data_IF_015542786657
#
_entry.id   IF_015542786657
#
_cell.length_a   1.000
_cell.length_b   1.000
_cell.length_c   1.000
_cell.angle_alpha   90.00
_cell.angle_beta   90.00
_cell.angle_gamma   90.00
#
_symmetry.space_group_name_H-M   'P 1'
#
loop_
_entity.id
_entity.type
_entity.pdbx_description
1 polymer ?
#
# COMPACT_ATOMS: atom_id res chain seq x y z
N UNK A 1 13.39 14.24 0.14
CA UNK A 1 12.30 14.65 1.02
C UNK A 1 11.20 14.57 0.36
N UNK A 2 9.57 14.50 0.18
CA UNK A 2 9.10 14.67 -0.46
C UNK A 2 8.22 16.63 -0.74
N UNK A 3 7.32 16.62 -1.52
CA UNK A 3 7.47 18.09 -1.44
C UNK A 3 5.90 19.03 -1.12
N UNK A 4 5.30 17.55 -0.79
CA UNK A 4 3.63 17.44 -0.23
C UNK A 4 4.12 17.35 1.69
N UNK A 5 5.03 16.97 1.95
CA UNK A 5 5.82 17.06 3.10
C UNK A 5 6.37 18.40 3.59
N UNK A 6 7.54 19.11 2.42
CA UNK A 6 7.27 20.31 2.75
C UNK A 6 6.83 21.26 2.77
N UNK A 7 5.61 21.52 1.64
CA UNK A 7 4.42 21.84 2.23
C UNK A 7 3.23 21.93 3.09
N UNK A 8 3.54 20.65 3.64
CA UNK A 8 3.07 20.75 5.14
C UNK A 8 3.93 21.37 6.41
N UNK A 9 5.35 21.53 6.24
CA UNK A 9 6.17 22.08 7.21
C UNK A 9 5.86 24.04 7.53
N UNK A 10 5.94 24.15 6.18
CA UNK A 10 5.77 25.53 5.45
C UNK A 10 4.89 25.94 5.90
N UNK A 11 3.45 25.23 6.06
CA UNK A 11 1.89 25.73 6.58
C UNK A 11 1.98 25.31 8.34
N UNK A 12 2.59 24.76 8.73
CA UNK A 12 2.68 24.36 10.13
C UNK A 12 3.57 25.56 10.46
N UNK A 13 4.49 26.41 9.85
CA UNK A 13 5.32 27.06 10.20
C UNK A 13 4.10 28.72 10.19
N UNK A 14 3.69 28.92 8.87
CA UNK A 14 3.01 30.26 8.65
C UNK A 14 1.56 29.81 9.43
N UNK A 15 1.21 28.63 10.36
CA UNK A 15 -0.10 28.71 10.98
C UNK A 15 0.62 29.55 12.66
N UNK A 16 1.97 28.49 12.84
CA UNK A 16 2.58 29.33 14.17
C UNK A 16 3.05 31.00 13.80
N UNK A 17 3.59 31.15 12.71
CA UNK A 17 3.36 32.97 12.85
C UNK A 17 2.48 33.28 12.60
N UNK A 18 1.30 33.22 12.41
CA UNK A 18 -0.07 33.57 12.32
C UNK A 18 -0.76 33.85 13.80
N UNK A 19 -0.17 33.07 14.81
CA UNK A 19 -0.20 32.42 16.22
C UNK A 19 0.49 33.75 16.90
N UNK A 20 1.78 33.80 16.13
CA UNK A 20 2.65 34.69 16.89
C UNK A 20 2.65 35.79 16.74
N UNK A 21 2.04 36.48 15.38
CA UNK A 21 1.86 37.94 15.13
C UNK A 21 0.46 38.25 16.16
N UNK A 22 -0.61 37.38 15.80
CA UNK A 22 -1.47 37.78 16.76
C UNK A 22 -1.74 38.04 17.87
N UNK A 23 -0.86 37.20 19.09
CA UNK A 23 -0.27 37.55 20.34
C UNK A 23 0.58 38.29 20.21
N UNK A 24 1.67 38.71 19.63
CA UNK A 24 2.69 40.19 19.39
C UNK A 24 2.11 41.56 18.96
N UNK A 25 1.41 41.80 18.02
CA UNK A 25 0.96 42.55 17.10
C UNK A 25 -0.21 43.09 17.41
N UNK A 26 -1.16 42.59 16.46
CA UNK A 26 -2.45 42.84 16.55
C UNK A 26 -3.39 41.25 16.66
N UNK A 27 -4.73 40.95 16.51
CA UNK A 27 -5.44 40.05 16.36
C UNK A 27 -5.40 40.23 14.95
N UNK A 28 -5.62 38.71 14.25
CA UNK A 28 -5.26 38.09 13.08
C UNK A 28 -6.93 38.32 12.28
N UNK A 29 -7.34 38.72 11.29
CA UNK A 29 -8.40 39.01 11.21
C UNK A 29 -9.44 37.34 11.00
N UNK A 30 -10.65 37.35 11.38
CA UNK A 30 -11.79 36.13 11.53
C UNK A 30 -11.58 35.45 10.33
N UNK A 31 -11.33 36.41 8.87
CA UNK A 31 -11.23 36.03 7.80
C UNK A 31 -9.88 34.98 7.34
N UNK A 32 -9.17 35.56 7.51
CA UNK A 32 -7.92 34.92 7.03
C UNK A 32 -7.58 33.89 7.99
N UNK A 33 -7.61 33.86 10.10
CA UNK A 33 -7.37 32.84 10.28
C UNK A 33 -8.46 31.68 9.97
N UNK A 34 -9.63 31.41 9.38
CA UNK A 34 -10.92 30.50 8.87
C UNK A 34 -10.25 30.41 7.89
N UNK A 35 -9.35 30.86 6.77
CA UNK A 35 -8.98 30.64 5.22
C UNK A 35 -7.71 29.63 5.74
N UNK A 36 -7.21 30.10 6.48
CA UNK A 36 -5.46 29.39 7.15
C UNK A 36 -5.72 28.17 7.57
N UNK A 37 -6.91 28.22 8.39
CA UNK A 37 -7.45 27.21 9.16
C UNK A 37 -8.09 26.22 8.53
N UNK A 38 -8.95 25.94 7.33
CA UNK A 38 -9.46 25.22 5.86
C UNK A 38 -8.23 24.77 5.56
N UNK A 39 -7.34 25.84 4.86
CA UNK A 39 -6.42 25.61 3.81
C UNK A 39 -5.75 24.36 4.53
N UNK A 40 -5.20 24.06 5.90
CA UNK A 40 -4.51 23.46 6.46
C UNK A 40 -4.95 22.41 6.67
N UNK A 41 -6.61 22.39 6.78
CA UNK A 41 -7.18 21.15 6.92
C UNK A 41 -7.04 20.38 6.20
N UNK A 42 -7.40 20.93 4.62
CA UNK A 42 -7.38 20.16 3.13
C UNK A 42 -5.82 19.74 3.23
N UNK A 43 -4.95 20.77 3.44
CA UNK A 43 -3.35 20.31 3.05
C UNK A 43 -3.40 18.57 3.41
N UNK A 44 -4.10 18.61 5.05
CA UNK A 44 -3.58 17.43 6.00
C UNK A 44 -4.46 16.08 5.33
N UNK A 45 -5.83 16.54 5.03
CA UNK A 45 -6.69 15.20 4.79
C UNK A 45 -6.29 15.15 3.18
N UNK A 46 -5.50 15.95 2.11
CA UNK A 46 -4.80 15.33 1.53
C UNK A 46 -3.54 14.54 1.53
N UNK A 47 -3.10 14.97 2.64
CA UNK A 47 -1.88 13.49 2.94
C UNK A 47 -2.34 12.41 3.42
N UNK A 48 -3.33 12.29 4.10
CA UNK A 48 -4.12 10.87 4.47
C UNK A 48 -4.77 10.34 3.41
N UNK A 49 -5.37 11.01 2.48
CA UNK A 49 -6.08 10.17 1.35
C UNK A 49 -5.74 9.94 0.01
N UNK A 50 -4.16 11.20 -0.19
CA UNK A 50 -3.17 10.01 -0.88
C UNK A 50 -2.22 9.82 -0.48
N UNK A 51 -1.73 8.18 -0.20
CA UNK A 51 -0.71 7.93 -0.10
C UNK A 51 0.49 8.21 -1.57
N UNK A 52 -0.05 8.19 -2.51
CA UNK A 52 1.17 8.96 -3.03
C UNK A 52 2.19 9.68 -2.94
N UNK A 53 1.68 11.09 -1.85
CA UNK A 53 2.03 11.85 -1.25
C UNK A 53 3.28 12.15 -0.89
N UNK A 54 3.35 10.71 0.18
CA UNK A 54 4.38 10.51 0.43
C UNK A 54 4.36 11.63 2.29
N UNK A 55 3.51 12.26 2.24
CA UNK A 55 3.27 13.84 3.29
C UNK A 55 3.62 12.65 4.42
N UNK A 56 2.79 12.15 4.89
CA UNK A 56 3.47 11.41 6.49
C UNK A 56 4.40 10.03 6.54
N UNK A 57 4.12 9.37 5.41
CA UNK A 57 5.64 8.42 5.24
C UNK A 57 6.34 8.42 4.27
N UNK A 58 7.57 7.71 4.27
CA UNK A 58 8.25 7.27 2.48
C UNK A 58 8.03 6.31 2.13
N UNK A 59 7.12 6.29 0.89
CA UNK A 59 6.38 5.27 0.20
C UNK A 59 7.14 4.95 -1.19
N UNK A 60 7.44 3.65 -1.26
CA UNK A 60 8.24 2.73 -2.42
C UNK A 60 6.67 2.83 -3.51
N UNK A 61 6.90 3.49 -4.28
CA UNK A 61 5.96 3.40 -5.59
C UNK A 61 5.99 2.61 -6.71
N UNK A 62 7.20 2.57 -6.87
CA UNK A 62 7.84 2.13 -8.41
C UNK A 62 9.47 1.37 -7.57
N UNK A 63 9.74 0.33 -8.57
CA UNK A 63 10.72 -0.31 -8.37
C UNK A 63 12.29 1.08 -7.91
N UNK A 64 13.01 0.69 -8.19
CA UNK A 64 14.56 1.76 -8.35
C UNK A 64 14.77 1.06 -9.82
N UNK A 65 15.70 2.68 -10.51
CA UNK A 65 15.66 2.16 -11.75
C UNK A 65 16.64 0.92 -12.39
N UNK A 66 16.10 0.44 -12.73
CA UNK A 66 16.31 -1.16 -13.68
C UNK A 66 15.69 -2.07 -12.53
N UNK A 67 14.77 -2.09 -12.27
CA UNK A 67 14.46 -3.31 -12.06
C UNK A 67 14.16 -4.51 -12.32
N UNK A 68 14.50 -4.35 -13.31
CA UNK A 68 14.13 -5.38 -14.58
C UNK A 68 13.00 -6.19 -14.10
N UNK A 69 11.98 -5.38 -13.77
CA UNK A 69 10.38 -5.91 -13.34
C UNK A 69 9.52 -5.52 -13.47
N UNK A 70 8.07 -6.03 -13.16
CA UNK A 70 6.92 -5.69 -12.53
C UNK A 70 6.75 -6.55 -11.37
N UNK A 71 6.36 -5.97 -10.34
CA UNK A 71 5.91 -5.84 -9.05
C UNK A 71 4.54 -6.20 -8.88
N UNK A 72 3.61 -7.44 -9.62
CA UNK A 72 2.31 -7.64 -8.80
C UNK A 72 2.16 -8.19 -7.71
N UNK A 73 1.35 -7.18 -7.03
CA UNK A 73 0.84 -7.20 -5.28
C UNK A 73 -0.63 -7.26 -5.59
N UNK A 74 -0.99 -8.15 -4.27
CA UNK A 74 -2.46 -8.76 -4.61
C UNK A 74 -2.48 -8.13 -2.97
N UNK A 75 -3.52 -7.52 -2.52
CA UNK A 75 -4.30 -7.34 -1.11
C UNK A 75 -5.73 -8.12 -0.82
N UNK A 76 -5.57 -8.02 0.15
CA UNK A 76 -7.32 -8.45 1.29
C UNK A 76 -7.17 -9.87 1.22
N UNK A 77 -6.11 -10.49 1.05
CA UNK A 77 -6.32 -12.12 1.12
C UNK A 77 -5.73 -12.49 2.26
N UNK A 78 -6.04 -13.78 2.31
CA UNK A 78 -5.57 -15.08 1.50
C UNK A 78 -7.28 -15.00 1.38
N UNK A 79 -8.05 -15.99 0.35
CA UNK A 79 -8.95 -16.16 0.23
C UNK A 79 -8.96 -17.70 -0.09
N UNK A 80 -9.78 -18.83 0.42
CA UNK A 80 -9.64 -20.04 -0.35
C UNK A 80 -10.33 -20.53 -1.36
N UNK A 81 -10.83 -19.44 -1.94
CA UNK A 81 -11.62 -19.41 -3.11
C UNK A 81 -10.81 -18.99 -4.50
N UNK A 82 -9.73 -17.84 -3.96
CA UNK A 82 -9.73 -17.21 -5.23
C UNK A 82 -7.75 -16.81 -4.96
N UNK A 83 -7.83 -17.32 -3.47
CA UNK A 83 -5.80 -17.20 -4.05
C UNK A 83 -5.24 -18.19 -4.65
N UNK A 84 -5.96 -19.52 -4.55
CA UNK A 84 -5.51 -20.72 -4.92
C UNK A 84 -5.06 -20.38 -6.39
N UNK A 85 -6.10 -19.93 -7.61
CA UNK A 85 -6.42 -19.70 -8.78
C UNK A 85 -5.08 -18.82 -9.08
N UNK A 86 -5.36 -17.35 -8.30
CA UNK A 86 -3.94 -16.43 -8.82
C UNK A 86 -2.80 -17.01 -8.81
N UNK A 87 -2.45 -18.35 -7.72
CA UNK A 87 -1.71 -18.79 -7.65
C UNK A 87 -1.19 -19.78 -8.62
N UNK A 88 -1.68 -20.16 -9.43
CA UNK A 88 -1.59 -21.31 -10.32
C UNK A 88 -1.78 -19.85 -11.59
N UNK A 89 -2.00 -19.64 -11.85
CA UNK A 89 -1.72 -18.26 -12.83
C UNK A 89 -0.51 -17.84 -13.10
N UNK A 90 0.20 -17.16 -11.84
CA UNK A 90 1.22 -16.83 -11.40
C UNK A 90 2.52 -17.91 -12.06
N UNK A 91 1.96 -19.26 -11.23
CA UNK A 91 3.15 -20.28 -11.78
C UNK A 91 2.90 -20.62 -13.57
N UNK A 92 2.03 -20.51 -13.59
CA UNK A 92 1.98 -20.75 -15.70
C UNK A 92 2.46 -19.79 -16.16
N UNK A 93 2.41 -18.28 -15.72
CA UNK A 93 3.34 -17.20 -16.15
C UNK A 93 5.31 -17.19 -16.25
N UNK A 94 5.22 -18.03 -14.75
CA UNK A 94 6.79 -18.05 -14.28
C UNK A 94 6.75 -16.93 -13.79
N UNK A 95 5.88 -16.46 -13.04
CA UNK A 95 5.99 -14.79 -12.50
C UNK A 95 5.72 -15.02 -10.91
N UNK A 96 6.86 -13.99 -10.18
CA UNK A 96 6.56 -14.57 -8.61
C UNK A 96 6.02 -12.30 -8.17
N UNK A 97 5.31 -12.58 -7.28
CA UNK A 97 4.31 -11.63 -6.94
C UNK A 97 4.82 -11.30 -5.48
N UNK A 98 3.99 -9.94 -4.74
CA UNK A 98 3.79 -10.15 -3.33
C UNK A 98 2.55 -9.73 -2.78
N UNK A 99 2.04 -10.45 -1.78
CA UNK A 99 0.82 -10.64 -1.19
C UNK A 99 0.93 -10.02 -0.10
N UNK A 100 0.02 -8.82 -0.01
CA UNK A 100 -0.46 -7.97 1.28
C UNK A 100 -1.31 -9.15 1.97
N UNK A 101 -1.23 -9.65 3.34
CA UNK A 101 -2.17 -10.42 3.77
C UNK A 101 -3.20 -9.81 4.77
N UNK A 102 -4.24 -9.97 5.09
CA UNK A 102 -4.93 -9.31 6.90
C UNK A 102 -4.64 -10.29 7.37
N UNK A 103 -4.31 -10.18 8.63
CA UNK A 103 -3.42 -11.08 9.94
C UNK A 103 -4.66 -11.99 10.31
N UNK A 104 -6.58 -11.57 10.50
CA UNK A 104 -7.11 -12.06 10.54
C UNK A 104 -7.76 -13.37 9.68
N UNK A 105 -7.67 -12.89 8.59
CA UNK A 105 -7.64 -14.11 7.30
C UNK A 105 -6.63 -15.10 7.30
N UNK A 106 -5.09 -14.58 7.58
CA UNK A 106 -4.31 -15.68 7.68
C UNK A 106 -4.54 -16.47 8.94
N UNK A 107 -5.14 -15.71 10.06
CA UNK A 107 -5.10 -16.79 11.34
C UNK A 107 -6.62 -17.79 10.78
N UNK A 108 -6.92 -17.57 9.98
CA UNK A 108 -7.85 -18.17 9.47
C UNK A 108 -8.07 -19.34 8.58
N UNK A 109 -6.38 -18.64 7.30
CA UNK A 109 -6.21 -19.58 6.83
C UNK A 109 -4.57 -19.69 6.42
N UNK A 110 -3.95 -20.52 7.51
CA UNK A 110 -2.38 -19.83 7.62
C UNK A 110 -1.86 -21.27 6.51
N UNK A 111 -2.87 -22.28 5.82
CA UNK A 111 -2.04 -23.03 4.90
C UNK A 111 -1.99 -22.61 3.85
N UNK A 112 -3.12 -21.49 3.60
CA UNK A 112 -2.94 -20.50 2.36
C UNK A 112 -1.62 -19.98 2.53
N UNK A 113 -1.49 -18.72 3.69
CA UNK A 113 -0.47 -18.10 3.62
C UNK A 113 0.91 -18.75 3.57
N UNK A 114 0.97 -20.34 4.13
CA UNK A 114 2.31 -21.37 3.47
C UNK A 114 2.28 -21.22 2.21
N UNK A 115 1.12 -21.66 1.84
CA UNK A 115 1.40 -22.21 0.42
C UNK A 115 1.96 -21.25 -0.81
N UNK A 116 1.21 -19.84 -0.48
CA UNK A 116 1.64 -18.37 -0.85
C UNK A 116 3.46 -18.72 -0.26
N UNK A 117 3.99 -18.77 0.64
CA UNK A 117 4.96 -18.74 0.77
C UNK A 117 6.25 -19.36 -0.39
N UNK A 118 5.33 -20.89 -0.21
CA UNK A 118 6.07 -22.10 -0.50
C UNK A 118 6.54 -22.20 -2.20
N UNK A 119 5.25 -21.72 -2.92
CA UNK A 119 5.56 -21.18 -4.28
C UNK A 119 6.69 -19.93 -4.60
N UNK A 120 7.18 -19.26 -3.20
CA UNK A 120 8.19 -18.51 -3.84
C UNK A 120 7.67 -17.22 -4.22
N UNK A 121 6.40 -17.12 -3.71
CA UNK A 121 5.67 -15.21 -3.44
C UNK A 121 6.38 -14.73 -1.95
N UNK A 122 6.11 -13.47 -1.83
CA UNK A 122 6.50 -12.65 -0.32
C UNK A 122 5.15 -12.22 0.10
N UNK A 123 5.32 -12.78 1.50
CA UNK A 123 4.35 -12.49 2.61
C UNK A 123 4.19 -11.20 2.96
N UNK A 124 3.24 -10.34 3.00
CA UNK A 124 2.98 -8.86 3.49
C UNK A 124 2.25 -8.41 4.12
N UNK A 125 2.22 -7.63 5.14
CA UNK A 125 1.00 -7.18 6.04
C UNK A 125 -0.17 -6.12 5.21
N UNK A 126 -1.09 -6.73 5.61
CA UNK A 126 -1.97 -5.29 5.64
C UNK A 126 -3.17 -4.92 6.52
N UNK A 127 -2.37 -4.86 7.69
CA UNK A 127 -2.84 -4.67 8.80
C UNK A 127 -3.58 -6.13 9.40
N UNK A 128 -4.13 -6.19 10.69
CA UNK A 128 -4.37 -7.33 11.32
C UNK A 128 -5.65 -7.47 10.91
N UNK A 129 -6.47 -6.10 11.37
CA UNK A 129 -8.20 -6.01 11.39
C UNK A 129 -8.94 -5.52 9.92
N UNK A 130 -8.34 -4.91 9.46
CA UNK A 130 -8.13 -3.84 8.04
C UNK A 130 -9.63 -3.18 8.91
N UNK A 131 -9.39 -2.41 9.02
CA UNK A 131 -10.64 -0.93 9.96
C UNK A 131 -9.85 -0.07 8.83
N UNK A 132 -11.62 0.05 8.41
CA UNK A 132 -11.49 1.24 7.23
C UNK A 132 -11.37 2.50 7.68
N UNK A 133 -11.34 3.06 9.05
CA UNK A 133 -11.41 3.67 9.86
C UNK A 133 -9.70 3.52 10.39
N UNK A 134 -9.02 2.63 9.79
CA UNK A 134 -7.55 2.92 10.24
C UNK A 134 -6.29 3.96 10.52
N UNK A 135 -6.44 4.99 9.46
CA UNK A 135 -6.58 6.01 9.81
C UNK A 135 -6.61 7.07 10.70
N UNK A 136 -7.66 6.77 10.99
CA UNK A 136 -8.24 7.37 12.36
C UNK A 136 -8.25 6.99 13.76
N UNK A 137 -7.84 5.59 13.94
CA UNK A 137 -7.42 4.88 15.14
C UNK A 137 -5.74 5.89 15.57
N UNK A 138 -6.09 5.54 17.09
CA UNK A 138 -4.78 5.99 17.86
C UNK A 138 -3.77 5.40 17.35
N UNK A 139 -2.73 5.63 17.90
CA UNK A 139 -1.07 5.55 17.47
C UNK A 139 -1.15 4.04 18.12
N UNK A 140 -1.42 3.81 19.85
CA UNK A 140 -1.19 2.53 20.38
C UNK A 140 -2.31 1.71 19.62
N UNK A 141 -3.46 1.97 18.98
CA UNK A 141 -4.28 0.96 18.23
C UNK A 141 -3.73 0.57 17.42
N UNK A 142 -3.08 1.31 16.29
CA UNK A 142 -2.50 0.88 15.03
C UNK A 142 -1.30 -0.11 15.46
N UNK A 143 -0.06 0.68 16.16
CA UNK A 143 1.17 -0.45 16.47
C UNK A 143 0.46 -2.08 16.87
N UNK A 144 -0.56 -2.06 17.56
CA UNK A 144 -0.78 -2.94 18.24
C UNK A 144 -1.52 -3.69 17.37
N UNK A 145 -2.32 -3.62 16.24
CA UNK A 145 -2.71 -3.83 15.21
C UNK A 145 -1.92 -4.86 14.16
N UNK A 146 -0.90 -3.41 13.85
CA UNK A 146 0.27 -3.75 13.39
C UNK A 146 0.78 -5.12 13.84
N UNK A 147 1.43 -5.04 15.07
CA UNK A 147 2.08 -5.98 15.42
C UNK A 147 1.59 -7.31 16.08
N UNK A 148 0.47 -7.37 15.81
CA UNK A 148 -0.39 -8.82 16.01
C UNK A 148 -0.41 -9.48 14.42
N UNK A 149 -0.59 -8.35 13.89
CA UNK A 149 -0.42 -9.20 12.17
C UNK A 149 1.09 -9.42 11.72
N UNK A 150 2.18 -8.85 12.29
CA UNK A 150 3.16 -9.83 11.92
C UNK A 150 3.65 -10.61 12.63
N UNK A 151 3.03 -10.99 14.15
CA UNK A 151 3.18 -12.10 14.99
C UNK A 151 2.71 -13.00 14.10
N UNK A 152 1.42 -12.81 13.93
CA UNK A 152 0.71 -14.01 12.95
C UNK A 152 1.54 -14.80 11.68
N UNK A 153 1.81 -13.85 10.99
CA UNK A 153 2.56 -14.15 9.71
C UNK A 153 3.80 -14.81 9.96
N UNK A 154 4.89 -14.08 11.03
CA UNK A 154 5.89 -14.81 11.66
C UNK A 154 5.50 -16.22 12.03
N UNK A 155 5.12 -16.08 12.89
CA UNK A 155 4.23 -17.83 13.42
C UNK A 155 3.81 -18.71 12.11
N UNK A 156 3.21 -17.89 11.05
CA UNK A 156 3.21 -19.16 9.97
C UNK A 156 4.11 -19.23 9.10
N UNK A 157 4.88 -18.25 8.64
CA UNK A 157 5.73 -18.44 7.67
C UNK A 157 7.39 -18.77 8.17
N UNK A 158 7.64 -18.41 9.13
CA UNK A 158 8.58 -18.70 9.73
C UNK A 158 9.39 -17.31 9.95
N UNK A 159 9.44 -16.26 9.17
CA UNK A 159 10.22 -15.30 8.44
C UNK A 159 9.08 -13.71 9.15
N UNK A 160 9.55 -12.78 9.65
CA UNK A 160 8.62 -12.01 9.82
C UNK A 160 8.84 -10.81 8.76
N UNK A 161 7.43 -10.22 7.94
CA UNK A 161 7.43 -9.73 6.79
C UNK A 161 7.97 -8.12 7.23
N UNK A 162 8.55 -7.44 6.35
CA UNK A 162 9.33 -6.00 6.24
C UNK A 162 8.14 -4.84 6.09
N UNK A 163 7.28 -5.18 4.91
CA UNK A 163 6.73 -4.55 3.98
C UNK A 163 5.10 -4.62 4.65
N UNK A 164 4.48 -3.32 4.50
CA UNK A 164 3.49 -3.41 5.23
C UNK A 164 2.87 -2.20 3.73
N UNK A 165 1.00 -2.42 3.88
CA UNK A 165 0.58 -1.80 2.98
C UNK A 165 -0.73 -0.86 3.84
N UNK A 166 -0.89 -0.28 3.81
CA UNK A 166 -2.46 0.46 4.59
C UNK A 166 -3.28 0.20 4.46
N UNK A 167 -4.50 -0.30 4.77
CA UNK A 167 -5.98 -0.66 4.51
C UNK A 167 -6.24 0.44 3.70
N UNK A 168 -7.07 0.72 3.05
CA UNK A 168 -7.70 1.43 1.51
C UNK A 168 -6.68 2.84 1.14
N UNK A 169 -5.26 1.94 1.63
CA UNK A 169 -3.97 3.19 0.61
C UNK A 169 -4.34 4.52 1.99
N UNK A 170 -5.13 4.47 2.86
CA UNK A 170 -4.92 5.87 3.97
C UNK A 170 -3.92 5.88 4.65
N UNK A 171 -2.76 6.78 4.89
CA UNK A 171 -1.92 7.21 6.00
C UNK A 171 -2.31 8.61 7.29
N UNK A 172 -1.72 8.40 8.18
CA UNK A 172 -1.86 9.02 8.79
C UNK A 172 -0.48 9.40 10.18
N UNK A 173 -0.11 10.71 10.37
CA UNK A 173 1.00 10.64 11.28
C UNK A 173 1.11 9.36 12.41
N UNK A 174 -0.24 9.00 12.92
CA UNK A 174 -0.11 7.77 14.05
C UNK A 174 0.60 6.26 13.21
N UNK A 175 -0.45 6.43 11.73
CA UNK A 175 0.41 4.86 11.09
C UNK A 175 1.82 5.62 11.04
N UNK A 176 2.61 7.09 10.33
CA UNK A 176 3.89 6.95 10.14
C UNK A 176 4.86 6.43 11.13
N UNK A 177 4.46 6.98 12.65
CA UNK A 177 4.79 6.39 14.05
C UNK A 177 5.44 5.16 14.23
N UNK A 178 4.09 4.26 13.70
CA UNK A 178 3.65 2.93 14.31
C UNK A 178 4.80 1.82 12.98
N UNK A 179 4.80 2.37 11.65
CA UNK A 179 5.86 1.82 10.96
C UNK A 179 6.76 1.80 11.30
N UNK A 180 7.67 3.41 11.43
CA UNK A 180 8.42 3.62 12.03
C UNK A 180 9.15 2.69 13.12
N UNK A 181 8.52 2.82 14.19
CA UNK A 181 8.47 2.02 15.42
C UNK A 181 8.83 0.14 14.94
N UNK A 182 8.40 -0.30 14.10
CA UNK A 182 7.89 -1.79 13.69
C UNK A 182 9.24 -1.89 12.60
N UNK A 183 9.74 -0.73 11.93
CA UNK A 183 10.97 -1.00 10.94
C UNK A 183 10.07 -1.32 9.47
N UNK A 184 8.83 -0.65 9.00
CA UNK A 184 8.49 -1.21 8.49
C UNK A 184 8.25 -0.74 7.11
N UNK A 185 8.29 -1.17 5.65
CA UNK A 185 8.28 -0.40 4.55
C UNK A 185 6.95 -0.64 3.95
N UNK A 186 6.67 1.12 3.50
CA UNK A 186 5.39 1.07 2.94
C UNK A 186 5.41 1.52 2.01
N UNK A 187 4.40 0.65 1.20
CA UNK A 187 4.54 -0.15 -0.16
C UNK A 187 3.28 1.06 -0.97
N UNK A 188 2.89 1.56 -1.58
CA UNK A 188 1.94 1.84 -2.60
C UNK A 188 2.23 1.45 -3.96
N UNK A 189 1.77 2.00 -5.20
CA UNK A 189 1.64 1.40 -6.06
C UNK A 189 2.14 2.37 -7.48
N UNK A 190 2.35 2.42 -8.93
CA UNK A 190 2.41 3.18 -9.93
C UNK A 190 0.81 2.84 -11.43
N UNK A 191 0.45 1.35 -10.99
CA UNK A 191 -0.60 0.73 -11.71
C UNK A 191 -1.52 1.00 -10.83
N UNK A 192 -2.95 0.79 -11.41
CA UNK A 192 -4.07 -0.14 -10.46
C UNK A 192 -5.36 -0.13 -11.38
N UNK A 193 -5.77 -1.00 -11.26
CA UNK A 193 -7.39 -1.54 -11.89
C UNK A 193 -8.53 -1.22 -11.66
N UNK A 194 -8.68 -0.79 -10.08
CA UNK A 194 -9.85 -0.80 -9.01
C UNK A 194 -10.99 -1.71 -9.11
N UNK A 195 -10.01 -3.09 -9.10
CA UNK A 195 -10.45 -4.08 -8.72
C UNK A 195 -11.29 -4.42 -8.21
N UNK A 196 -11.21 -4.73 -6.57
CA UNK A 196 -11.98 -4.73 -5.72
C UNK A 196 -12.94 -4.25 -5.28
N UNK A 197 -13.58 -2.91 -6.26
CA UNK A 197 -14.87 -2.76 -5.98
C UNK A 197 -16.13 -4.01 -6.63
N UNK A 198 -16.89 -4.11 -5.97
CA UNK A 198 -18.01 -4.92 -6.51
C UNK A 198 -18.75 -4.29 -7.98
N UNK A 199 -18.97 -5.49 -8.44
CA UNK A 199 -19.17 -4.97 -10.08
C UNK A 199 -18.08 -4.24 -11.05
N UNK A 200 -16.70 -4.23 -10.90
CA UNK A 200 -15.85 -4.08 -11.64
C UNK A 200 -15.61 -4.99 -12.86
N UNK A 201 -15.73 -4.66 -13.84
CA UNK A 201 -15.08 -5.61 -15.31
C UNK A 201 -13.68 -5.68 -15.02
N UNK A 202 -13.44 -6.88 -15.59
CA UNK A 202 -12.35 -7.75 -15.91
C UNK A 202 -11.47 -7.17 -17.02
N UNK A 203 -12.62 -6.48 -17.92
CA UNK A 203 -11.42 -5.72 -19.16
C UNK A 203 -11.04 -4.64 -18.73
N UNK A 204 -12.13 -4.07 -18.22
CA UNK A 204 -11.81 -2.41 -17.72
C UNK A 204 -10.76 -2.83 -17.11
N UNK A 205 -10.73 -3.49 -15.69
CA UNK A 205 -9.33 -3.36 -14.85
C UNK A 205 -8.21 -3.96 -15.65
N UNK A 206 -8.19 -4.43 -16.72
CA UNK A 206 -7.13 -4.76 -17.59
C UNK A 206 -6.76 -3.56 -18.50
N UNK A 207 -7.60 -2.64 -18.97
CA UNK A 207 -7.34 -1.54 -19.76
C UNK A 207 -6.86 -0.35 -19.44
N UNK A 208 -6.81 -0.54 -17.74
CA UNK A 208 -6.49 0.53 -16.65
C UNK A 208 -5.25 0.23 -16.16
N UNK A 209 -5.07 -1.50 -16.16
CA UNK A 209 -3.39 -1.85 -15.55
C UNK A 209 -2.41 -1.70 -16.93
N UNK A 210 -2.57 -2.54 -18.08
CA UNK A 210 -1.73 -2.47 -19.21
C UNK A 210 -0.73 -1.63 -19.28
N UNK A 211 -1.84 0.27 -19.48
CA UNK A 211 -0.70 0.86 -20.21
C UNK A 211 0.43 1.11 -19.24
N UNK A 212 -0.19 1.24 -17.62
CA UNK A 212 1.06 1.36 -16.50
C UNK A 212 2.19 -0.20 -16.23
N UNK A 213 2.41 -1.05 -17.40
CA UNK A 213 3.35 -2.07 -17.28
C UNK A 213 4.14 -1.94 -17.62
N UNK A 214 5.80 -1.40 -16.89
CA UNK A 214 6.77 -0.75 -17.63
C UNK A 214 7.60 -1.49 -16.28
N UNK A 215 9.03 -1.58 -16.57
CA UNK A 215 9.74 -1.73 -15.83
C UNK A 215 9.71 -0.98 -14.47
N UNK A 216 10.02 -1.48 -12.93
CA UNK A 216 9.59 -1.24 -11.74
C UNK A 216 8.28 -0.84 -11.85
N UNK A 217 7.03 -1.07 -12.52
CA UNK A 217 5.91 -0.83 -11.99
C UNK A 217 5.61 -2.02 -10.95
N UNK A 218 4.88 -1.22 -9.72
CA UNK A 218 4.48 -1.71 -9.04
C UNK A 218 2.30 -1.97 -8.95
N UNK A 219 1.93 -2.85 -8.96
CA UNK A 219 1.09 -2.92 -9.83
C UNK A 219 -0.46 -3.72 -8.97
N UNK A 220 -1.15 -2.64 -8.31
CA UNK A 220 -2.25 -2.99 -7.00
C UNK A 220 -3.36 -3.67 -7.89
N UNK A 221 -3.48 -5.11 -7.49
CA UNK A 221 -5.19 -6.03 -7.58
C UNK A 221 -5.21 -6.36 -6.34
N UNK A 222 -6.10 -7.34 -6.23
CA UNK A 222 -6.91 -8.10 -4.84
C UNK A 222 -6.86 -9.21 -5.37
N UNK A 223 -6.63 -10.29 -4.17
CA UNK A 223 -7.17 -12.10 -4.37
C UNK A 223 -8.27 -12.07 -4.11
N UNK A 224 -9.01 -11.19 -2.65
CA UNK A 224 -9.86 -11.65 -2.16
C UNK A 224 -10.30 -10.62 -1.98
N UNK A 225 -11.80 -10.51 -1.51
CA UNK A 225 -12.63 -8.75 -1.02
C UNK A 225 -12.15 -9.09 0.35
N UNK A 226 -11.88 -7.32 0.95
CA UNK A 226 -12.13 -7.55 2.48
C UNK A 226 -12.99 -8.48 3.22
N UNK A 227 -13.94 -8.53 2.98
CA UNK A 227 -15.12 -9.03 3.72
C UNK A 227 -15.82 -10.47 2.93
N UNK A 228 -15.19 -10.77 1.90
CA UNK A 228 -15.24 -12.00 0.90
C UNK A 228 -16.88 -12.27 0.70
N UNK A 229 -17.33 -10.89 0.41
CA UNK A 229 -18.63 -10.71 -0.03
C UNK A 229 -18.81 -10.62 -1.68
N UNK A 230 -17.73 -10.81 -2.01
CA UNK A 230 -17.04 -10.68 -3.67
C UNK A 230 -16.23 -11.07 -4.43
N UNK A 231 -15.81 -11.58 -5.48
CA UNK A 231 -15.14 -11.98 -6.08
C UNK A 231 -14.36 -10.66 -6.92
N UNK A 232 -13.07 -10.07 -6.73
CA UNK A 232 -11.84 -9.17 -7.17
C UNK A 232 -12.33 -9.61 -8.70
N UNK A 233 -12.77 -8.77 -9.54
CA UNK A 233 -12.48 -8.48 -11.05
C UNK A 233 -10.98 -8.66 -11.21
N UNK A 234 -9.66 -8.67 -10.82
CA UNK A 234 -8.42 -8.76 -10.76
C UNK A 234 -7.79 -9.92 -11.08
N UNK A 235 -8.34 -11.14 -10.28
CA UNK A 235 -8.89 -12.74 -10.64
C UNK A 235 -9.04 -12.72 -12.21
N UNK A 236 -9.82 -12.41 -12.59
CA UNK A 236 -10.25 -12.59 -14.02
C UNK A 236 -9.51 -11.54 -14.31
N UNK A 237 -9.15 -10.68 -14.36
CA UNK A 237 -8.18 -9.84 -15.47
C UNK A 237 -6.90 -10.47 -15.38
N UNK A 238 -5.99 -10.97 -14.65
CA UNK A 238 -5.14 -11.66 -14.15
C UNK A 238 -4.41 -12.03 -15.48
N UNK A 239 -5.20 -13.08 -16.43
CA UNK A 239 -4.65 -14.06 -17.44
C UNK A 239 -4.47 -12.58 -18.66
N UNK A 240 -4.98 -11.49 -18.60
CA UNK A 240 -4.62 -10.49 -20.10
C UNK A 240 -3.63 -9.64 -19.39
N UNK A 241 -3.77 -9.34 -17.88
CA UNK A 241 -2.35 -8.75 -17.71
C UNK A 241 -1.02 -9.57 -17.99
N UNK A 242 -0.96 -10.70 -17.64
CA UNK A 242 -0.02 -11.62 -17.74
C UNK A 242 0.38 -11.74 -19.30
N UNK A 243 -0.36 -12.16 -20.04
CA UNK A 243 0.11 -12.23 -21.17
C UNK A 243 0.37 -10.77 -22.14
N UNK A 244 0.13 -9.70 -21.50
CA UNK A 244 0.54 -8.38 -21.86
C UNK A 244 1.91 -8.42 -21.57
N UNK A 245 2.09 -8.24 -20.19
CA UNK A 245 3.71 -8.48 -19.43
C UNK A 245 4.49 -9.40 -20.43
N UNK A 246 4.15 -10.70 -20.89
CA UNK A 246 4.50 -11.78 -21.92
C UNK A 246 4.93 -10.95 -23.00
N UNK A 247 3.94 -10.31 -23.66
CA UNK A 247 4.58 -9.88 -24.96
C UNK A 247 5.10 -8.30 -24.87
N UNK A 248 5.53 -7.91 -23.52
CA UNK A 248 6.57 -6.65 -22.88
C UNK A 248 7.89 -7.47 -22.74
N UNK A 249 7.55 -8.54 -22.91
CA UNK A 249 9.02 -9.31 -22.02
C UNK A 249 9.37 -8.57 -20.91
N UNK A 250 8.25 -8.43 -19.99
CA UNK A 250 8.32 -8.03 -18.55
C UNK A 250 8.27 -9.32 -17.64
N UNK A 251 9.12 -9.66 -16.68
CA UNK A 251 8.73 -10.77 -15.39
C UNK A 251 8.25 -9.75 -14.53
N UNK A 252 7.52 -11.11 -13.67
CA UNK A 252 6.55 -10.45 -12.56
C UNK A 252 7.86 -10.84 -11.44
N UNK A 253 8.18 -9.92 -10.72
CA UNK A 253 8.60 -10.25 -9.38
C UNK A 253 8.16 -9.38 -8.33
N UNK A 254 9.10 -9.49 -6.85
CA UNK A 254 8.82 -9.34 -5.53
C UNK A 254 8.65 -7.94 -5.39
N UNK A 255 8.49 -7.21 -4.29
CA UNK A 255 8.99 -6.19 -4.19
C UNK A 255 9.65 -6.16 -2.87
N UNK A 256 9.95 -6.66 -1.83
CA UNK A 256 11.33 -7.20 -0.94
C UNK A 256 12.38 -7.51 -1.83
N UNK A 257 12.78 -8.54 -3.17
CA UNK A 257 13.89 -8.28 -3.81
C UNK A 257 14.63 -6.85 -4.37
N UNK A 258 13.71 -5.97 -4.48
CA UNK A 258 14.33 -4.99 -4.72
C UNK A 258 14.76 -3.73 -3.84
N UNK A 259 14.53 -4.21 -2.54
CA UNK A 259 14.69 -3.37 -1.35
C UNK A 259 16.05 -3.91 -0.51
N UNK A 260 15.96 -5.41 -1.30
CA UNK A 260 17.19 -6.36 0.38
C UNK A 260 18.58 -5.54 -0.38
N UNK A 261 18.73 -5.41 -1.52
CA UNK A 261 20.03 -4.84 -2.50
C UNK A 261 20.27 -3.39 -2.30
N UNK A 262 19.62 -2.85 -1.00
CA UNK A 262 20.39 -1.36 -1.00
C UNK A 262 19.23 -0.79 -1.75
N UNK A 263 18.29 -1.02 -3.02
CA UNK A 263 17.04 -0.20 -3.78
C UNK A 263 16.30 0.88 -3.31
N UNK A 264 16.39 0.32 -1.61
CA UNK A 264 15.37 1.48 -1.22
C UNK A 264 15.18 2.52 -1.00
N UNK A 265 16.65 3.18 -0.60
CA UNK A 265 16.71 4.76 -1.08
C UNK A 265 16.74 5.04 -2.88
N UNK A 266 17.20 3.92 -3.67
CA UNK A 266 17.12 4.64 -4.92
C UNK A 266 15.62 4.62 -5.38
N UNK A 267 14.31 3.78 -4.51
CA UNK A 267 13.23 3.50 -5.00
C UNK A 267 12.35 4.79 -3.89
N UNK A 268 13.12 5.06 -3.41
CA UNK A 268 12.28 6.41 -2.50
C UNK A 268 13.10 7.66 -3.27
N UNK A 269 13.87 8.00 -4.44
CA UNK A 269 13.94 8.80 -5.13
C UNK A 269 13.11 9.53 -5.74
#
# INVERSE_FOLDING_TARGET
>A
MPVARALLYAASLGALALVARSLLVAPVPFAVAGAAIVGYLALVLCGVFFLGLGMFVDVVKRGPPGARGVALTFDDGPSPEHTPRVLDLLDEAGAKATFFVIGRKAEAHPELVREIAARGHAVALHSHAHDRLFSLSSARAVERDLRRGLDVLERITGARPTLFRPPVGHTSPRIARAVDALDLDVIGWSARGFDGLAGASPERVAARVIPGLRDGAIVLLHDAAERDDHAPAGVAALPRILAAMGQRNLVGVRVDAWLDEGGRDDALA
#
